data_IF_809763011766
#
_entry.id   IF_809763011766
#
_cell.length_a   1.000
_cell.length_b   1.000
_cell.length_c   1.000
_cell.angle_alpha   90.00
_cell.angle_beta   90.00
_cell.angle_gamma   90.00
#
_symmetry.space_group_name_H-M   'P 1'
#
loop_
_entity.id
_entity.type
_entity.pdbx_description
1 polymer ?
#
# COMPACT_ATOMS: atom_id res chain seq x y z
N UNK A 1 9.68 23.91 -31.17
CA UNK A 1 10.37 24.12 -29.91
C UNK A 1 9.89 23.77 -28.94
N UNK A 2 10.12 22.83 -28.26
CA UNK A 2 9.81 22.74 -26.71
C UNK A 2 10.32 22.87 -25.71
N UNK A 3 10.03 24.13 -24.74
CA UNK A 3 10.46 24.90 -24.25
C UNK A 3 10.26 24.16 -22.42
N UNK A 4 11.40 23.96 -22.47
CA UNK A 4 12.28 22.96 -21.44
C UNK A 4 12.57 24.24 -19.96
N UNK A 5 11.23 24.52 -19.74
CA UNK A 5 11.40 25.80 -18.35
C UNK A 5 10.28 24.89 -17.43
N UNK A 6 9.64 24.17 -17.57
CA UNK A 6 8.78 23.38 -16.57
C UNK A 6 8.97 22.74 -15.20
N UNK A 7 10.72 22.09 -15.34
CA UNK A 7 11.11 21.30 -14.22
C UNK A 7 11.58 22.33 -12.80
N UNK A 8 12.01 23.40 -12.96
CA UNK A 8 12.03 24.57 -12.23
C UNK A 8 11.20 24.74 -10.74
N UNK A 9 10.03 25.33 -11.95
CA UNK A 9 8.82 25.82 -10.91
C UNK A 9 8.03 25.12 -10.59
N UNK A 10 8.01 23.98 -11.03
CA UNK A 10 6.81 22.54 -10.08
C UNK A 10 7.62 21.84 -9.28
N UNK A 11 9.06 22.12 -8.81
CA UNK A 11 9.79 21.68 -8.41
C UNK A 11 9.86 22.60 -7.15
N UNK A 12 9.69 23.76 -7.18
CA UNK A 12 10.26 24.83 -5.72
C UNK A 12 8.14 24.74 -5.18
N UNK A 13 7.10 24.32 -6.30
CA UNK A 13 6.11 24.87 -5.65
C UNK A 13 5.87 23.17 -5.04
N UNK A 14 6.28 22.33 -5.55
CA UNK A 14 6.34 21.14 -4.40
C UNK A 14 6.83 20.92 -3.24
N UNK A 15 7.94 21.84 -3.34
CA UNK A 15 8.73 22.26 -2.36
C UNK A 15 7.83 22.80 -0.96
N UNK A 16 7.43 23.91 -1.75
CA UNK A 16 6.97 25.15 -0.87
C UNK A 16 5.52 24.28 -0.35
N UNK A 17 4.58 23.82 -1.20
CA UNK A 17 3.24 22.98 -0.68
C UNK A 17 3.78 21.97 0.78
N UNK A 18 4.99 21.16 0.56
CA UNK A 18 5.38 19.98 1.62
C UNK A 18 5.69 20.79 3.11
N UNK A 19 6.60 22.00 2.89
CA UNK A 19 6.73 22.85 4.28
C UNK A 19 5.94 23.35 4.58
N UNK A 20 4.83 23.97 3.64
CA UNK A 20 3.47 24.43 4.23
C UNK A 20 2.41 23.99 4.85
N UNK A 21 2.17 22.87 4.48
CA UNK A 21 0.99 22.03 4.44
C UNK A 21 1.18 20.58 4.49
N UNK A 22 2.12 20.06 4.46
CA UNK A 22 2.50 18.56 4.85
C UNK A 22 1.85 17.53 3.83
N UNK A 23 1.02 18.02 3.02
CA UNK A 23 0.32 17.24 2.24
C UNK A 23 -0.51 18.24 0.52
N UNK A 24 -0.78 17.64 -0.29
CA UNK A 24 -1.38 17.67 -1.60
C UNK A 24 -1.93 16.47 -2.35
N UNK A 25 -2.93 17.15 -3.28
CA UNK A 25 -3.53 16.59 -4.85
C UNK A 25 -2.68 16.50 -5.67
N UNK A 26 -2.40 15.59 -6.33
CA UNK A 26 -1.51 14.89 -7.38
C UNK A 26 -2.23 14.72 -8.56
N UNK A 27 -2.58 15.52 -9.95
CA UNK A 27 -3.03 15.05 -11.24
C UNK A 27 -2.33 14.98 -12.02
N UNK A 28 -2.88 14.51 -13.57
CA UNK A 28 -1.49 14.28 -14.61
C UNK A 28 0.05 13.63 -14.23
N UNK A 29 -0.19 12.44 -12.99
CA UNK A 29 0.86 11.78 -12.53
C UNK A 29 1.09 10.83 -13.79
N UNK A 30 1.01 10.46 -14.80
CA UNK A 30 0.79 9.80 -15.59
C UNK A 30 0.52 8.33 -15.69
N UNK A 31 0.16 7.83 -14.42
CA UNK A 31 -0.43 6.86 -13.72
C UNK A 31 -1.98 6.12 -14.79
N UNK A 32 -2.05 5.89 -16.04
CA UNK A 32 -3.54 5.08 -16.42
C UNK A 32 -4.78 5.33 -15.27
N UNK A 33 -5.84 6.28 -15.62
CA UNK A 33 -7.14 5.53 -14.51
C UNK A 33 -7.56 4.15 -14.67
N UNK A 34 -7.62 3.17 -15.66
CA UNK A 34 -8.09 1.71 -15.74
C UNK A 34 -6.89 0.94 -14.47
N UNK A 35 -5.70 1.40 -14.57
CA UNK A 35 -4.80 0.38 -14.04
C UNK A 35 -5.20 0.78 -12.38
N UNK A 36 -5.19 2.26 -12.36
CA UNK A 36 -5.80 2.28 -10.62
C UNK A 36 -7.12 1.89 -10.66
N UNK A 37 -8.45 1.89 -11.25
CA UNK A 37 -9.32 0.97 -11.36
C UNK A 37 -9.12 -0.20 -10.87
N UNK A 38 -8.78 -0.93 -11.57
CA UNK A 38 -7.73 -2.44 -11.28
C UNK A 38 -7.33 -2.77 -9.96
N UNK A 39 -6.30 -1.81 -9.74
CA UNK A 39 -5.66 -1.89 -8.47
C UNK A 39 -6.74 -2.06 -7.30
N UNK A 40 -8.04 -1.17 -7.42
CA UNK A 40 -8.55 -1.18 -6.54
C UNK A 40 -9.77 -2.16 -6.39
N UNK A 41 -9.84 -2.51 -7.21
CA UNK A 41 -10.97 -3.64 -7.22
C UNK A 41 -10.43 -5.08 -7.02
N UNK A 42 -9.31 -5.51 -7.39
CA UNK A 42 -8.39 -6.57 -6.67
C UNK A 42 -8.65 -6.27 -5.44
N UNK A 43 -7.93 -4.96 -4.57
CA UNK A 43 -7.95 -4.76 -3.15
C UNK A 43 -9.84 -5.29 -2.95
N UNK A 44 -10.63 -4.56 -2.87
CA UNK A 44 -12.19 -5.16 -3.21
C UNK A 44 -12.58 -6.87 -2.78
N UNK A 45 -12.11 -7.18 -4.04
CA UNK A 45 -12.12 -8.84 -4.14
C UNK A 45 -11.58 -9.48 -3.38
N UNK A 46 -10.02 -9.04 -2.45
CA UNK A 46 -9.44 -9.64 -1.50
C UNK A 46 -9.98 -9.79 0.02
N UNK A 47 -10.73 -8.03 0.11
CA UNK A 47 -11.30 -8.14 1.28
C UNK A 47 -12.80 -8.84 1.88
N UNK A 48 -13.26 -9.10 0.29
CA UNK A 48 -14.68 -9.84 0.37
C UNK A 48 -14.46 -11.11 0.23
N UNK A 49 -13.44 -12.19 0.67
CA UNK A 49 -13.22 -13.02 1.20
C UNK A 49 -13.41 -13.32 2.28
N UNK A 50 -14.07 -14.77 2.62
CA UNK A 50 -14.28 -15.49 3.78
C UNK A 50 -13.05 -15.29 4.82
N UNK A 51 -13.00 -14.82 6.03
CA UNK A 51 -11.98 -14.04 7.18
C UNK A 51 -11.28 -15.11 7.08
N UNK A 52 -11.39 -16.67 7.31
CA UNK A 52 -10.63 -17.63 7.41
C UNK A 52 -9.58 -17.83 6.41
N UNK A 53 -10.38 -17.30 5.10
CA UNK A 53 -9.44 -17.23 4.31
C UNK A 53 -9.02 -16.19 3.90
N UNK A 54 -8.54 -15.12 4.92
CA UNK A 54 -8.19 -13.66 4.44
C UNK A 54 -6.83 -13.92 5.46
N UNK A 55 -6.99 -14.62 6.45
CA UNK A 55 -6.01 -15.56 7.84
C UNK A 55 -4.99 -15.85 7.21
N UNK A 56 -5.26 -16.80 6.47
CA UNK A 56 -3.63 -17.50 5.70
C UNK A 56 -2.93 -16.87 5.35
N UNK A 57 -3.31 -15.71 4.35
CA UNK A 57 -2.05 -14.68 4.20
C UNK A 57 -1.93 -13.70 5.19
N UNK A 58 -2.35 -13.89 6.89
CA UNK A 58 -1.66 -12.89 7.64
C UNK A 58 -0.08 -12.81 8.24
N UNK A 59 0.12 -11.67 9.03
CA UNK A 59 1.55 -11.38 8.93
C UNK A 59 1.90 -11.91 9.87
N UNK A 60 1.06 -12.90 10.57
CA UNK A 60 1.93 -13.96 11.27
C UNK A 60 2.10 -15.38 10.70
N UNK A 61 1.43 -15.59 9.20
CA UNK A 61 2.28 -16.36 8.32
C UNK A 61 3.24 -16.45 7.82
N UNK A 62 4.10 -15.81 7.86
CA UNK A 62 5.10 -14.92 7.06
C UNK A 62 6.88 -15.98 7.58
N UNK A 63 7.14 -16.58 6.23
CA UNK A 63 8.26 -17.29 6.72
C UNK A 63 9.59 -16.46 6.81
N UNK A 64 9.98 -15.44 6.39
CA UNK A 64 11.34 -14.47 6.59
C UNK A 64 11.42 -14.13 8.05
N UNK A 65 12.72 -14.23 7.81
CA UNK A 65 13.38 -13.45 9.16
C UNK A 65 14.29 -12.30 8.72
N UNK A 66 14.25 -11.47 9.48
CA UNK A 66 12.98 -11.20 10.76
C UNK A 66 11.36 -10.72 9.77
N UNK A 67 10.43 -11.19 10.98
CA UNK A 67 8.76 -10.69 10.07
C UNK A 67 9.53 -9.25 9.67
N UNK A 68 8.14 -9.40 8.63
CA UNK A 68 8.05 -7.75 8.17
C UNK A 68 7.21 -7.74 8.17
N UNK A 69 6.20 -6.11 7.87
CA UNK A 69 4.92 -5.71 7.69
C UNK A 69 4.39 -6.03 6.10
N UNK A 70 4.62 -7.59 6.24
CA UNK A 70 3.81 -7.90 4.39
C UNK A 70 2.46 -8.88 4.73
N UNK A 71 0.95 -8.95 4.29
CA UNK A 71 0.27 -9.83 4.44
C UNK A 71 -1.18 -8.65 5.40
N UNK A 72 -1.94 -9.41 5.42
CA UNK A 72 -2.91 -9.29 6.10
C UNK A 72 -3.02 -9.01 7.74
N UNK A 73 -3.56 -8.21 8.29
CA UNK A 73 -4.05 -7.74 9.56
C UNK A 73 -5.39 -7.48 9.72
N UNK A 74 -6.20 -8.43 10.42
CA UNK A 74 -7.28 -8.34 10.53
C UNK A 74 -8.13 -7.02 11.08
N UNK A 75 -9.81 -7.01 11.10
CA UNK A 75 -10.11 -5.96 11.84
C UNK A 75 -9.79 -5.91 13.14
N UNK A 76 -9.72 -4.47 13.72
CA UNK A 76 -9.04 -4.54 15.32
C UNK A 76 -7.33 -5.32 15.68
N UNK A 77 -6.80 -4.97 14.59
CA UNK A 77 -5.62 -5.64 14.70
C UNK A 77 -4.63 -4.93 14.96
N UNK A 78 -4.46 -3.99 14.71
CA UNK A 78 -3.98 -2.46 15.32
C UNK A 78 -4.34 -1.38 15.98
N UNK A 79 -3.68 -1.08 17.25
CA UNK A 79 -3.62 -0.16 17.65
C UNK A 79 -2.52 0.98 17.72
N UNK A 80 -2.50 2.25 17.07
CA UNK A 80 -1.42 3.15 16.77
C UNK A 80 -1.96 4.38 17.71
N UNK A 81 -2.97 4.25 18.79
CA UNK A 81 -3.02 5.37 19.53
C UNK A 81 -3.64 4.81 21.00
N UNK A 82 -2.91 3.95 21.72
CA UNK A 82 -3.57 3.04 22.94
C UNK A 82 -5.07 3.72 23.60
N UNK A 83 -5.05 5.41 23.93
CA UNK A 83 -6.16 5.89 24.31
C UNK A 83 -7.16 5.66 23.39
N UNK A 84 -7.63 5.27 22.11
CA UNK A 84 -8.48 5.52 21.51
C UNK A 84 -8.72 3.71 21.37
N UNK A 85 -7.85 3.33 21.54
CA UNK A 85 -8.33 1.32 21.45
C UNK A 85 -8.04 1.11 19.85
N UNK A 86 -8.10 -0.09 19.72
CA UNK A 86 -7.85 -0.28 18.20
C UNK A 86 -8.33 -0.30 16.94
N UNK A 87 -7.83 0.41 15.99
CA UNK A 87 -8.49 0.37 14.59
C UNK A 87 -9.72 -0.16 13.96
N UNK A 88 -10.44 0.06 13.76
CA UNK A 88 -11.86 -0.17 12.95
C UNK A 88 -11.13 -0.72 11.49
N UNK A 89 -10.44 -0.98 11.38
CA UNK A 89 -9.45 -1.31 9.67
C UNK A 89 -9.31 -2.61 9.91
N UNK A 90 -9.31 -3.22 8.67
CA UNK A 90 -8.64 -4.40 8.30
C UNK A 90 -7.97 -3.92 7.16
N UNK A 91 -6.29 -4.46 7.00
CA UNK A 91 -5.32 -4.07 5.97
C UNK A 91 -4.63 -5.35 5.52
N UNK A 92 -4.00 -4.65 4.57
CA UNK A 92 -2.67 -5.92 3.96
C UNK A 92 -1.75 -5.00 3.36
N UNK A 93 -0.57 -5.70 3.57
CA UNK A 93 0.28 -4.65 3.41
C UNK A 93 1.69 -5.34 2.19
N UNK A 94 1.65 -4.80 1.15
CA UNK A 94 2.40 -4.93 0.28
C UNK A 94 3.74 -4.28 -0.37
N UNK A 95 4.80 -5.59 -0.12
CA UNK A 95 6.16 -4.71 -0.01
C UNK A 95 6.83 -5.43 -1.31
N UNK A 96 8.04 -4.76 -2.16
CA UNK A 96 8.54 -4.94 -3.49
C UNK A 96 8.71 -6.04 -3.13
N UNK A 97 8.43 -7.10 -4.09
CA UNK A 97 9.07 -8.34 -5.13
C UNK A 97 10.36 -8.60 -5.19
N UNK A 98 10.82 -7.22 -5.53
CA UNK A 98 12.69 -7.42 -5.50
C UNK A 98 13.55 -7.23 -4.50
N UNK A 99 12.87 -6.75 -3.26
CA UNK A 99 13.49 -7.14 -2.16
C UNK A 99 14.09 -8.53 -1.55
N UNK A 100 15.05 -8.50 -0.93
CA UNK A 100 15.65 -9.81 0.19
C UNK A 100 14.37 -10.85 0.40
N UNK A 101 13.37 -9.97 0.67
CA UNK A 101 11.98 -10.65 1.51
C UNK A 101 10.68 -11.32 0.63
N UNK A 102 10.87 -11.86 -0.66
CA UNK A 102 10.36 -12.00 -2.07
C UNK A 102 9.17 -12.50 -1.66
N UNK A 103 9.08 -13.44 -0.63
CA UNK A 103 8.43 -14.35 0.14
C UNK A 103 7.57 -14.52 1.40
N UNK A 104 7.46 -13.22 1.81
CA UNK A 104 6.91 -13.03 2.96
C UNK A 104 5.66 -12.94 2.75
N UNK A 105 4.92 -12.97 1.56
CA UNK A 105 3.57 -13.24 1.91
C UNK A 105 3.39 -14.54 -0.10
N UNK A 106 3.31 -15.98 0.45
CA UNK A 106 2.69 -16.30 -0.76
C UNK A 106 1.13 -16.19 -1.41
N UNK A 107 1.71 -16.32 -2.57
CA UNK A 107 0.76 -16.51 -3.35
C UNK A 107 0.43 -17.67 -4.67
N UNK A 108 -0.65 -18.29 -4.48
CA UNK A 108 -0.23 -19.93 -4.79
C UNK A 108 -0.44 -19.72 -5.89
N UNK A 109 -1.57 -18.43 -6.47
CA UNK A 109 -2.15 -18.85 -7.95
C UNK A 109 -0.56 -17.93 -8.85
N UNK A 110 0.03 -17.15 -8.55
CA UNK A 110 1.25 -16.45 -8.86
C UNK A 110 3.10 -17.83 -8.99
N UNK A 111 3.34 -18.78 -8.04
CA UNK A 111 4.04 -19.26 -7.92
C UNK A 111 4.30 -20.49 -8.98
N UNK A 112 3.24 -20.31 -9.63
CA UNK A 112 3.33 -21.61 -10.51
C UNK A 112 4.00 -21.36 -11.94
#
# INVERSE_FOLDING_TARGET
MLKTHSGNEEHKRLYKICLEHGFFYLKDHGIYADLVQQTIDSSRNFFQLPKDIKEDYGQDKQTVYPNTSRGYVPLYGETLHEDVGPDPKELFDQGNRTSTFRQAVYWPQLDS
#
